data_IF_604220054899
#
_entry.id   IF_604220054899
#
_cell.length_a   1.000
_cell.length_b   1.000
_cell.length_c   1.000
_cell.angle_alpha   90.00
_cell.angle_beta   90.00
_cell.angle_gamma   90.00
#
_symmetry.space_group_name_H-M   'P 1'
#
loop_
_entity.id
_entity.type
_entity.pdbx_description
1 polymer ?
#
# COMPACT_ATOMS: atom_id res chain seq x y z
N UNK A 1 43.15 17.72 15.12
CA UNK A 1 41.86 16.81 15.70
C UNK A 1 40.89 17.23 16.82
N UNK A 2 40.81 18.47 16.75
CA UNK A 2 40.00 19.39 17.38
C UNK A 2 38.82 19.87 16.55
N UNK A 3 39.51 20.66 15.42
CA UNK A 3 38.87 21.26 14.54
C UNK A 3 37.50 19.82 13.68
N UNK A 4 37.77 18.73 13.39
CA UNK A 4 37.48 17.21 12.97
C UNK A 4 36.30 17.03 14.19
N UNK A 5 36.43 17.14 15.26
CA UNK A 5 35.93 16.73 16.64
C UNK A 5 34.30 17.67 16.37
N UNK A 6 34.46 18.60 16.34
CA UNK A 6 33.57 19.73 16.72
C UNK A 6 32.26 19.48 15.69
N UNK A 7 32.54 19.53 14.36
CA UNK A 7 31.25 18.90 12.92
C UNK A 7 30.92 17.96 13.69
N UNK A 8 31.54 16.72 13.74
CA UNK A 8 31.02 15.32 14.22
C UNK A 8 30.38 15.70 14.98
N UNK A 9 30.31 16.31 16.20
CA UNK A 9 29.52 16.29 17.65
C UNK A 9 27.91 17.40 17.20
N UNK A 10 28.48 18.06 16.00
CA UNK A 10 26.73 18.70 16.00
C UNK A 10 26.17 18.10 15.10
N UNK A 11 26.39 17.06 14.26
CA UNK A 11 26.20 15.80 12.97
C UNK A 11 25.52 15.10 13.72
N UNK A 12 26.32 14.64 15.30
CA UNK A 12 25.70 12.98 15.95
C UNK A 12 24.19 13.94 16.67
N UNK A 13 24.61 15.33 17.32
CA UNK A 13 23.02 15.70 18.04
C UNK A 13 22.45 16.14 17.15
N UNK A 14 22.42 16.56 15.66
CA UNK A 14 21.41 17.13 14.71
C UNK A 14 20.37 15.30 14.37
N UNK A 15 21.35 14.24 14.37
CA UNK A 15 21.29 13.24 13.85
C UNK A 15 19.68 12.56 14.95
N UNK A 16 20.36 12.78 16.42
CA UNK A 16 19.61 12.30 17.31
C UNK A 16 18.39 13.25 17.65
N UNK A 17 18.70 14.73 17.38
CA UNK A 17 17.34 15.32 17.29
C UNK A 17 16.47 14.73 16.55
N UNK A 18 16.83 14.64 15.17
CA UNK A 18 15.64 14.11 14.15
C UNK A 18 15.23 12.48 14.38
N UNK A 19 16.21 11.88 14.87
CA UNK A 19 15.60 10.28 15.86
C UNK A 19 14.33 10.80 16.63
N UNK A 20 14.66 11.72 17.73
CA UNK A 20 13.72 12.28 18.64
C UNK A 20 12.53 12.79 18.16
N UNK A 21 12.66 13.78 17.11
CA UNK A 21 11.23 14.27 16.22
C UNK A 21 10.55 13.01 15.78
N UNK A 22 11.52 12.33 15.33
CA UNK A 22 10.86 10.89 14.05
C UNK A 22 9.79 10.08 15.26
N UNK A 23 10.57 9.79 16.69
CA UNK A 23 10.06 9.00 17.35
C UNK A 23 8.78 9.81 18.15
N UNK A 24 8.83 10.85 18.48
CA UNK A 24 7.71 11.63 19.04
C UNK A 24 6.44 11.72 18.22
N UNK A 25 6.77 11.96 17.18
CA UNK A 25 5.98 12.16 15.98
C UNK A 25 4.99 10.64 15.42
N UNK A 26 5.31 9.20 16.13
CA UNK A 26 4.53 8.54 15.47
C UNK A 26 3.30 8.27 15.45
N UNK A 27 2.85 8.06 14.65
CA UNK A 27 1.46 7.67 14.28
C UNK A 27 0.63 6.00 14.84
N UNK A 28 0.32 6.30 15.88
CA UNK A 28 0.44 4.93 16.42
C UNK A 28 -1.23 4.43 15.69
N UNK A 29 -1.50 3.22 15.60
CA UNK A 29 -2.75 2.52 15.25
C UNK A 29 -3.79 2.82 16.39
N UNK A 30 -4.77 3.47 16.26
CA UNK A 30 -6.29 3.40 17.45
C UNK A 30 -7.32 2.75 16.75
N UNK A 31 -7.72 3.59 16.18
CA UNK A 31 -8.77 2.26 15.18
C UNK A 31 -8.92 3.07 13.57
N UNK A 32 -9.70 2.84 13.10
CA UNK A 32 -9.91 3.39 11.67
C UNK A 32 -9.86 4.40 11.73
N UNK A 33 -10.72 5.12 12.00
CA UNK A 33 -10.85 6.95 12.21
C UNK A 33 -8.76 7.52 12.50
N UNK A 34 -8.20 6.98 12.79
CA UNK A 34 -6.66 7.92 12.76
C UNK A 34 -6.19 6.95 11.45
N UNK A 35 -6.22 5.78 10.78
CA UNK A 35 -6.08 5.60 9.50
C UNK A 35 -6.94 6.95 8.67
N UNK A 36 -8.37 6.73 8.74
CA UNK A 36 -8.87 7.96 7.85
C UNK A 36 -7.98 9.38 7.89
N UNK A 37 -7.65 9.95 8.95
CA UNK A 37 -7.00 11.04 9.47
C UNK A 37 -5.70 11.38 8.66
N UNK A 38 -4.75 9.88 9.31
CA UNK A 38 -3.45 10.34 8.18
C UNK A 38 -3.38 10.24 6.33
N UNK A 39 -4.50 9.63 6.29
CA UNK A 39 -4.49 9.53 4.52
C UNK A 39 -5.14 10.93 4.07
N UNK A 40 -6.12 11.76 4.66
CA UNK A 40 -7.04 12.72 4.61
C UNK A 40 -5.44 13.80 4.75
N UNK A 41 -4.67 13.96 5.73
CA UNK A 41 -3.58 14.46 6.05
C UNK A 41 -2.66 14.10 4.68
N UNK A 42 -2.59 12.92 4.47
CA UNK A 42 -1.16 12.95 3.30
C UNK A 42 -1.76 13.33 1.90
N UNK A 43 -3.14 13.21 1.79
CA UNK A 43 -3.74 13.84 0.48
C UNK A 43 -3.97 15.23 0.14
N UNK A 44 -4.12 15.90 1.51
CA UNK A 44 -4.47 17.56 1.48
C UNK A 44 -3.23 18.04 1.17
N UNK A 45 -2.02 17.48 1.89
CA UNK A 45 -0.79 18.11 1.26
C UNK A 45 -0.19 18.42 0.34
N UNK A 46 -0.70 17.24 -0.60
CA UNK A 46 -0.54 16.91 -1.93
C UNK A 46 1.32 16.16 -2.00
N UNK A 47 2.38 15.72 -1.05
CA UNK A 47 3.69 15.61 -0.94
C UNK A 47 4.01 14.48 -1.64
N UNK A 48 2.82 13.07 -1.34
CA UNK A 48 3.04 11.74 -1.66
C UNK A 48 2.43 11.53 -3.36
N UNK A 49 1.53 12.72 -3.87
CA UNK A 49 1.20 12.71 -5.12
C UNK A 49 2.28 13.38 -6.31
N UNK A 50 2.63 14.35 -5.35
CA UNK A 50 3.65 14.97 -6.10
C UNK A 50 5.21 14.26 -6.34
N UNK A 51 5.57 13.67 -5.06
CA UNK A 51 6.52 12.80 -5.25
C UNK A 51 6.29 11.41 -6.12
N UNK A 52 5.13 10.52 -5.76
CA UNK A 52 5.32 9.49 -6.13
C UNK A 52 4.02 9.45 -7.12
N UNK A 53 2.99 10.05 -7.26
CA UNK A 53 2.45 10.26 -8.37
C UNK A 53 1.04 9.62 -8.04
N UNK A 54 -0.13 8.59 -8.63
CA UNK A 54 -1.24 8.69 -8.76
C UNK A 54 -1.15 7.49 -8.08
N UNK A 55 -0.36 6.66 -7.71
CA UNK A 55 0.41 5.45 -7.01
C UNK A 55 0.94 5.47 -6.10
N UNK A 56 0.55 5.12 -4.86
CA UNK A 56 0.97 4.95 -3.44
C UNK A 56 1.58 3.64 -2.96
N UNK A 57 1.34 2.50 -3.76
CA UNK A 57 2.09 1.42 -3.58
C UNK A 57 3.01 1.49 -3.99
N UNK A 58 4.01 -0.26 -3.70
CA UNK A 58 5.45 -0.33 -4.53
C UNK A 58 4.97 -0.86 -6.13
N UNK A 59 6.31 -0.21 -6.48
CA UNK A 59 6.40 -0.90 -8.00
C UNK A 59 6.61 -2.10 -8.71
N UNK A 60 6.20 -2.35 -9.25
CA UNK A 60 6.86 -4.04 -10.18
C UNK A 60 8.57 -3.72 -11.29
N UNK A 61 9.75 -4.24 -11.00
CA UNK A 61 10.75 -4.20 -11.66
C UNK A 61 10.83 -5.61 -12.26
N UNK A 62 11.09 -6.06 -12.90
CA UNK A 62 11.53 -7.09 -14.11
C UNK A 62 12.40 -7.60 -13.44
N UNK A 63 13.06 -8.75 -13.44
CA UNK A 63 14.25 -8.90 -13.92
C UNK A 63 15.49 -8.34 -15.05
N UNK A 64 16.64 -8.36 -14.60
CA UNK A 64 17.58 -7.79 -15.54
C UNK A 64 17.17 -6.86 -16.30
N UNK A 65 16.04 -5.99 -15.67
CA UNK A 65 15.94 -4.56 -16.29
C UNK A 65 16.15 -3.63 -15.66
N UNK A 66 17.16 -2.70 -16.04
CA UNK A 66 17.65 -1.46 -15.27
C UNK A 66 17.09 -0.08 -15.53
N UNK A 67 17.05 0.53 -14.95
CA UNK A 67 17.09 2.29 -15.50
C UNK A 67 15.32 2.35 -15.48
N UNK A 68 14.42 1.53 -14.53
CA UNK A 68 13.06 1.77 -14.96
C UNK A 68 12.57 2.97 -13.99
N UNK A 69 11.85 3.59 -14.67
CA UNK A 69 11.02 4.76 -13.94
C UNK A 69 10.23 4.16 -12.95
N UNK A 70 10.09 4.83 -11.43
CA UNK A 70 9.82 4.57 -10.56
C UNK A 70 8.33 4.87 -10.76
N UNK A 71 7.71 5.50 -11.44
CA UNK A 71 6.00 5.83 -11.85
C UNK A 71 5.71 4.73 -12.66
N UNK A 72 6.20 4.43 -13.87
CA UNK A 72 6.08 3.08 -14.53
C UNK A 72 6.33 2.44 -14.28
N UNK A 73 7.03 1.80 -12.78
CA UNK A 73 6.78 0.68 -12.25
C UNK A 73 6.00 0.01 -11.41
N UNK A 74 5.24 1.27 -10.87
CA UNK A 74 3.78 1.39 -10.55
C UNK A 74 2.83 0.66 -11.32
N UNK A 75 2.64 1.91 -12.33
CA UNK A 75 1.77 1.50 -13.42
C UNK A 75 1.41 -0.29 -13.69
N UNK A 76 3.24 -0.73 -14.22
CA UNK A 76 3.39 -2.07 -14.42
C UNK A 76 2.90 -2.79 -13.25
N UNK A 77 2.73 -2.32 -12.03
CA UNK A 77 2.42 -3.53 -11.00
C UNK A 77 1.35 -3.90 -11.58
N UNK A 78 0.32 -2.92 -11.23
CA UNK A 78 -1.17 -2.97 -11.68
C UNK A 78 -1.41 -4.18 -12.48
N UNK A 79 -0.72 -4.13 -14.06
CA UNK A 79 -1.08 -5.05 -15.06
C UNK A 79 -0.17 -6.46 -14.88
N UNK A 80 1.06 -6.17 -13.98
CA UNK A 80 1.63 -7.76 -13.86
C UNK A 80 0.35 -8.30 -12.75
N UNK A 81 -0.07 -7.34 -11.87
CA UNK A 81 -1.28 -8.37 -11.06
C UNK A 81 -2.43 -8.61 -11.44
N UNK A 82 -3.21 -7.70 -12.53
CA UNK A 82 -4.00 -8.19 -13.22
C UNK A 82 -4.19 -9.24 -14.08
N UNK A 83 -2.56 -9.58 -14.92
CA UNK A 83 -2.45 -11.01 -15.35
C UNK A 83 -2.24 -11.98 -14.86
N UNK A 84 -1.14 -11.83 -13.14
CA UNK A 84 -1.15 -12.80 -12.45
C UNK A 84 -2.30 -13.37 -11.91
N UNK A 85 -3.34 -12.34 -11.52
CA UNK A 85 -4.61 -12.68 -11.04
C UNK A 85 -5.87 -13.39 -12.48
N UNK A 86 -5.31 -13.50 -13.50
CA UNK A 86 -6.09 -13.78 -14.68
C UNK A 86 -7.60 -12.55 -14.72
N UNK A 87 -7.39 -11.59 -14.13
CA UNK A 87 -8.63 -10.45 -14.46
C UNK A 87 -8.30 -9.51 -15.87
N UNK A 88 -7.12 -10.16 -16.39
CA UNK A 88 -7.34 -9.77 -17.91
C UNK A 88 -8.45 -10.88 -18.84
N UNK A 89 -8.38 -11.99 -18.69
CA UNK A 89 -10.03 -12.91 -19.03
C UNK A 89 -11.36 -12.33 -18.92
N UNK A 90 -12.02 -11.54 -18.06
CA UNK A 90 -12.85 -10.64 -18.06
C UNK A 90 -13.69 -10.01 -18.78
N UNK A 91 -14.63 -9.99 -19.26
CA UNK A 91 -15.52 -9.22 -20.34
C UNK A 91 -14.95 -7.67 -19.80
N UNK A 92 -15.41 -6.95 -21.03
CA UNK A 92 -14.99 -5.14 -20.83
C UNK A 92 -16.87 -5.13 -20.42
N UNK A 93 -16.84 -4.25 -19.11
CA UNK A 93 -17.80 -4.27 -18.39
C UNK A 93 -18.15 -4.54 -17.12
N UNK A 94 -17.49 -5.39 -16.62
CA UNK A 94 -17.23 -6.33 -15.36
C UNK A 94 -16.86 -5.16 -14.61
N UNK A 95 -18.04 -5.46 -13.51
CA UNK A 95 -18.08 -4.78 -12.46
C UNK A 95 -16.81 -5.03 -11.61
N UNK A 96 -15.79 -4.14 -11.07
CA UNK A 96 -14.89 -4.19 -10.14
C UNK A 96 -15.11 -3.37 -8.74
N UNK A 97 -14.82 -4.30 -7.58
CA UNK A 97 -14.70 -3.44 -6.54
C UNK A 97 -12.94 -2.85 -6.56
N UNK A 98 -12.58 -1.84 -6.18
CA UNK A 98 -11.24 -1.72 -5.75
C UNK A 98 -11.36 -1.21 -4.13
N UNK A 99 -10.85 -2.20 -3.18
CA UNK A 99 -11.23 -2.01 -1.73
C UNK A 99 -9.72 -1.47 -1.59
N UNK A 100 -9.74 0.18 -1.00
CA UNK A 100 -8.57 0.52 -0.47
C UNK A 100 -7.81 1.42 -1.68
N UNK A 101 -8.48 2.32 -2.66
CA UNK A 101 -8.55 2.72 -4.07
C UNK A 101 -7.70 3.71 -3.88
N UNK A 102 -7.17 4.57 -2.53
CA UNK A 102 -6.49 5.56 -2.68
C UNK A 102 -7.10 7.06 -3.69
N UNK A 103 -6.11 7.47 -3.93
CA UNK A 103 -6.21 8.57 -5.04
C UNK A 103 -7.43 7.96 -6.32
N UNK A 104 -7.36 6.56 -6.43
CA UNK A 104 -8.07 6.18 -7.74
C UNK A 104 -7.03 5.69 -8.54
N UNK A 105 -5.98 5.60 -8.89
CA UNK A 105 -4.53 5.10 -9.94
C UNK A 105 -5.07 4.16 -10.37
N UNK A 106 -4.95 2.77 -9.52
CA UNK A 106 -5.79 1.49 -10.18
C UNK A 106 -6.45 1.84 -10.65
N UNK A 107 -7.94 2.08 -9.81
CA UNK A 107 -9.35 1.97 -10.62
C UNK A 107 -8.99 2.75 -12.20
N UNK A 108 -8.16 3.57 -12.59
CA UNK A 108 -8.61 4.38 -13.39
C UNK A 108 -7.49 3.60 -14.57
N UNK A 109 -6.41 2.79 -13.85
CA UNK A 109 -5.83 2.06 -14.88
C UNK A 109 -7.24 0.59 -15.48
N UNK A 110 -7.78 0.24 -14.16
CA UNK A 110 -8.99 -0.33 -14.38
C UNK A 110 -9.60 -0.55 -15.73
N UNK A 111 -10.15 0.47 -15.52
CA UNK A 111 -11.10 1.10 -16.10
C UNK A 111 -10.57 1.73 -17.56
N UNK A 112 -10.01 1.98 -18.00
CA UNK A 112 -9.04 3.02 -19.53
C UNK A 112 -8.29 1.38 -19.85
N UNK A 113 -7.38 0.45 -19.47
CA UNK A 113 -7.07 -0.56 -20.25
C UNK A 113 -7.78 -1.72 -20.54
N UNK A 114 -8.33 -1.90 -19.69
CA UNK A 114 -9.47 -3.62 -19.30
C UNK A 114 -10.98 -2.96 -19.70
N UNK A 115 -11.42 -2.07 -19.82
CA UNK A 115 -12.98 -1.65 -20.04
C UNK A 115 -13.61 -2.11 -18.47
N UNK A 116 -13.35 -1.89 -17.28
CA UNK A 116 -14.22 -2.65 -16.74
C UNK A 116 -14.48 -1.60 -15.44
N UNK A 117 -15.71 -1.30 -15.21
CA UNK A 117 -16.73 -0.85 -14.56
C UNK A 117 -16.58 -0.29 -12.57
N UNK A 118 -15.64 0.38 -12.51
CA UNK A 118 -14.84 0.30 -10.87
C UNK A 118 -15.50 1.11 -10.00
N UNK A 119 -15.96 0.30 -8.82
CA UNK A 119 -16.27 1.28 -8.04
C UNK A 119 -14.88 1.17 -6.90
N UNK A 120 -14.48 2.30 -6.68
CA UNK A 120 -13.41 2.37 -5.56
C UNK A 120 -13.91 3.08 -4.31
N UNK A 121 -13.55 2.16 -3.41
CA UNK A 121 -13.75 2.35 -1.90
C UNK A 121 -12.90 3.08 -0.59
N UNK A 122 -12.60 3.96 -0.41
CA UNK A 122 -11.53 4.60 0.58
C UNK A 122 -12.09 5.24 1.81
N UNK A 123 -11.94 4.60 3.38
CA UNK A 123 -11.75 5.39 4.04
C UNK A 123 -11.48 6.67 4.58
N UNK A 124 -10.97 7.29 3.52
CA UNK A 124 -10.93 8.68 3.23
C UNK A 124 -11.41 9.74 2.58
N UNK A 125 -11.97 11.38 2.99
CA UNK A 125 -13.19 11.66 2.14
C UNK A 125 -12.62 12.71 1.12
N UNK A 126 -10.99 13.10 1.82
CA UNK A 126 -10.15 13.91 0.78
C UNK A 126 -9.28 13.18 0.07
N UNK A 127 -9.19 11.44 -0.10
CA UNK A 127 -9.00 10.62 -1.44
C UNK A 127 -10.13 10.37 -2.14
N UNK A 128 -11.21 10.56 -1.40
CA UNK A 128 -12.28 10.49 -2.47
C UNK A 128 -12.85 11.62 -3.36
N UNK A 129 -12.50 12.82 -2.92
CA UNK A 129 -12.65 14.07 -3.64
C UNK A 129 -11.56 13.81 -4.60
N UNK A 130 -10.00 13.70 -4.60
CA UNK A 130 -8.91 13.58 -5.15
C UNK A 130 -9.20 12.34 -5.98
N UNK A 131 -9.67 11.73 -6.07
CA UNK A 131 -9.74 10.65 -7.10
C UNK A 131 -11.00 11.03 -8.19
N UNK A 132 -12.17 11.94 -7.82
CA UNK A 132 -12.93 12.53 -8.50
C UNK A 132 -12.45 13.46 -9.41
N UNK A 133 -11.53 14.18 -8.91
CA UNK A 133 -10.98 15.15 -9.44
C UNK A 133 -10.28 14.91 -10.76
N UNK A 134 -9.34 13.60 -10.52
CA UNK A 134 -8.43 13.33 -10.83
C UNK A 134 -8.87 12.26 -12.04
N UNK A 135 -9.91 12.08 -11.97
CA UNK A 135 -10.55 10.98 -13.10
C UNK A 135 -11.20 11.74 -14.35
N UNK A 136 -10.70 11.52 -15.63
CA UNK A 136 -11.29 11.86 -16.32
C UNK A 136 -12.99 11.77 -16.94
N UNK A 137 -13.35 12.55 -17.36
CA UNK A 137 -15.13 12.48 -17.86
C UNK A 137 -15.25 11.27 -18.61
N UNK A 138 -16.04 10.63 -18.64
CA UNK A 138 -16.22 9.52 -19.26
C UNK A 138 -15.52 7.87 -18.99
N UNK A 139 -14.70 8.21 -17.72
CA UNK A 139 -13.89 7.17 -17.79
C UNK A 139 -14.90 6.28 -16.60
N UNK A 140 -15.35 5.55 -16.78
CA UNK A 140 -16.27 4.03 -15.63
C UNK A 140 -15.44 3.80 -14.37
N UNK A 141 -15.38 4.87 -13.66
CA UNK A 141 -15.03 5.00 -11.92
C UNK A 141 -15.64 5.92 -11.44
N UNK A 142 -16.42 5.40 -10.57
CA UNK A 142 -16.96 6.10 -9.01
C UNK A 142 -16.40 5.95 -7.47
N UNK A 143 -16.51 6.54 -6.88
CA UNK A 143 -15.39 6.41 -5.80
C UNK A 143 -16.19 6.80 -4.11
N UNK A 144 -16.65 6.32 -3.16
CA UNK A 144 -17.12 6.22 -1.98
C UNK A 144 -16.14 6.14 -0.74
N UNK A 145 -16.53 6.87 -0.05
CA UNK A 145 -16.13 6.71 1.36
C UNK A 145 -16.64 5.72 2.12
N UNK A 146 -15.82 4.10 2.54
CA UNK A 146 -16.60 3.32 2.71
C UNK A 146 -15.44 2.56 3.75
N UNK A 147 -15.79 2.10 4.83
CA UNK A 147 -14.97 1.06 5.55
C UNK A 147 -14.78 -0.37 4.82
N UNK A 148 -13.57 -0.76 4.65
CA UNK A 148 -13.47 -2.58 4.24
C UNK A 148 -13.83 -3.34 4.80
N UNK A 149 -14.28 -3.29 6.26
CA UNK A 149 -14.52 -3.71 7.51
C UNK A 149 -15.94 -4.29 7.67
N UNK A 150 -16.95 -3.17 6.71
CA UNK A 150 -18.13 -3.03 7.07
C UNK A 150 -19.17 -2.76 5.64
N UNK A 151 -18.90 -3.01 4.39
CA UNK A 151 -19.12 -3.20 2.90
C UNK A 151 -20.83 -3.00 2.87
N UNK A 152 -21.21 -1.17 2.32
CA UNK A 152 -22.58 -1.61 2.22
C UNK A 152 -23.19 -1.95 0.73
N UNK A 153 -22.50 -3.15 0.35
CA UNK A 153 -22.82 -3.63 -1.02
C UNK A 153 -23.26 -4.91 -0.47
N UNK A 154 -24.44 -5.30 -1.33
CA UNK A 154 -24.94 -6.58 -1.66
C UNK A 154 -23.97 -7.97 -2.09
N UNK A 155 -24.60 -9.32 -1.23
CA UNK A 155 -23.49 -10.30 -1.59
C UNK A 155 -23.76 -10.53 -3.10
N UNK A 156 -22.41 -10.68 -3.88
CA UNK A 156 -22.41 -11.26 -5.21
C UNK A 156 -22.22 -9.98 -6.25
N UNK A 157 -22.37 -8.33 -5.11
CA UNK A 157 -22.67 -7.37 -6.29
C UNK A 157 -21.38 -7.69 -7.60
N UNK A 158 -19.89 -7.78 -7.11
CA UNK A 158 -18.91 -7.47 -8.32
C UNK A 158 -18.42 -8.58 -8.93
N UNK A 159 -18.11 -8.86 -10.42
CA UNK A 159 -17.36 -9.66 -11.08
C UNK A 159 -15.78 -10.01 -10.61
N UNK A 160 -15.45 -9.15 -10.07
CA UNK A 160 -13.95 -9.07 -9.38
C UNK A 160 -14.08 -8.17 -8.07
N UNK A 161 -13.18 -8.57 -7.04
CA UNK A 161 -12.66 -7.85 -6.03
C UNK A 161 -10.80 -7.28 -5.73
N UNK A 162 -10.79 -5.83 -6.03
CA UNK A 162 -9.04 -5.91 -6.12
C UNK A 162 -8.96 -4.96 -5.20
N UNK A 163 -7.52 -5.02 -4.32
CA UNK A 163 -7.15 -4.78 -3.39
C UNK A 163 -5.65 -4.09 -3.46
N UNK A 164 -4.69 -3.26 -2.96
CA UNK A 164 -3.58 -3.12 -2.68
C UNK A 164 -3.27 -2.00 -2.07
N UNK A 165 -2.56 -2.65 -0.96
CA UNK A 165 -1.81 -1.97 0.22
C UNK A 165 -2.60 -1.63 0.95
N UNK A 166 -3.94 -2.39 1.02
CA UNK A 166 -4.83 -1.84 1.54
C UNK A 166 -5.01 -2.75 3.18
N UNK A 167 -4.95 -4.02 3.59
CA UNK A 167 -4.90 -4.76 4.38
C UNK A 167 -4.29 -4.58 5.47
N UNK A 168 -2.70 -4.12 5.04
CA UNK A 168 -2.32 -3.94 6.17
C UNK A 168 -2.53 -3.04 7.39
N UNK A 169 -3.72 -2.01 6.80
CA UNK A 169 -4.37 -1.09 7.72
C UNK A 169 -5.51 -1.78 8.75
N UNK A 170 -6.18 -3.26 8.22
CA UNK A 170 -7.58 -3.80 8.58
C UNK A 170 -6.68 -4.16 9.76
N UNK A 171 -7.58 -4.07 11.23
CA UNK A 171 -6.88 -4.61 12.45
C UNK A 171 -8.10 -5.99 12.52
N UNK A 172 -8.53 -6.47 11.79
CA UNK A 172 -9.07 -7.55 11.99
C UNK A 172 -9.07 -7.97 9.91
N UNK A 173 -8.71 -8.97 9.73
CA UNK A 173 -8.13 -9.48 8.65
C UNK A 173 -9.24 -10.41 8.40
N UNK A 174 -9.81 -11.06 9.12
CA UNK A 174 -11.25 -12.28 8.71
C UNK A 174 -11.97 -11.65 8.70
N UNK A 175 -12.37 -10.02 8.82
CA UNK A 175 -13.50 -9.62 8.77
C UNK A 175 -13.29 -8.52 7.24
N UNK A 176 -11.97 -8.55 7.17
CA UNK A 176 -11.50 -8.05 5.88
C UNK A 176 -11.56 -8.98 4.71
N UNK A 177 -12.08 -10.06 4.58
CA UNK A 177 -11.55 -11.37 3.78
C UNK A 177 -13.30 -11.54 3.69
N UNK A 178 -13.66 -11.88 5.15
CA UNK A 178 -15.51 -11.74 4.58
C UNK A 178 -15.68 -10.72 3.83
N UNK A 179 -16.17 -9.71 4.38
CA UNK A 179 -16.36 -8.73 2.99
C UNK A 179 -16.09 -8.57 1.60
N UNK A 180 -14.83 -8.87 1.37
CA UNK A 180 -14.65 -8.87 0.06
C UNK A 180 -14.91 -9.99 -0.40
N UNK A 181 -14.87 -11.31 -0.09
CA UNK A 181 -15.43 -12.55 -0.58
C UNK A 181 -16.93 -12.68 -0.30
N UNK A 182 -17.74 -11.77 0.29
CA UNK A 182 -19.09 -11.99 0.30
C UNK A 182 -19.74 -11.10 -0.74
N UNK A 183 -19.02 -10.07 -1.17
CA UNK A 183 -19.23 -9.11 -2.37
C UNK A 183 -18.64 -9.37 -4.14
N UNK A 184 -18.16 -10.88 -3.88
CA UNK A 184 -17.57 -11.35 -4.98
C UNK A 184 -19.04 -11.86 -5.28
N UNK A 185 -19.24 -12.29 -6.51
CA UNK A 185 -20.28 -13.00 -7.02
C UNK A 185 -19.84 -14.76 -7.43
N UNK A 186 -20.44 -15.42 -6.83
CA UNK A 186 -20.40 -16.96 -7.06
C UNK A 186 -18.98 -17.65 -8.36
N UNK A 187 -17.90 -17.35 -8.33
CA UNK A 187 -17.01 -17.72 -9.42
C UNK A 187 -16.25 -16.38 -10.00
N UNK A 188 -16.34 -15.59 -8.92
CA UNK A 188 -16.03 -14.05 -8.78
C UNK A 188 -14.52 -14.20 -8.61
N UNK A 189 -13.34 -13.39 -8.86
CA UNK A 189 -12.28 -13.03 -9.18
C UNK A 189 -11.50 -11.92 -7.67
N UNK A 190 -11.06 -12.57 -6.83
CA UNK A 190 -10.04 -11.99 -5.73
C UNK A 190 -8.81 -11.68 -6.53
N UNK A 191 -8.41 -10.30 -6.78
CA UNK A 191 -7.04 -10.46 -7.15
C UNK A 191 -6.42 -9.19 -5.69
N UNK A 192 -5.64 -9.77 -4.64
CA UNK A 192 -4.74 -8.43 -3.12
C UNK A 192 -3.45 -9.01 -3.56
N UNK A 193 -3.11 -8.02 -3.34
CA UNK A 193 -1.68 -7.40 -2.70
C UNK A 193 -1.41 -6.58 -1.49
N UNK A 194 -0.31 -6.98 -0.66
CA UNK A 194 -0.46 -6.65 0.82
C UNK A 194 0.98 -6.82 1.31
N UNK A 195 1.33 -6.14 2.43
CA UNK A 195 2.61 -6.25 3.29
C UNK A 195 2.26 -7.12 4.07
N UNK A 196 3.02 -8.15 4.08
CA UNK A 196 3.26 -9.13 5.20
C UNK A 196 4.74 -9.53 5.79
N UNK A 197 4.08 -9.75 6.93
CA UNK A 197 5.65 -10.39 8.34
C UNK A 197 5.76 -11.81 7.63
N UNK A 198 7.14 -12.16 7.82
CA UNK A 198 7.04 -13.94 7.74
C UNK A 198 6.40 -14.76 9.00
N UNK A 199 6.24 -15.26 8.76
CA UNK A 199 5.55 -16.52 9.75
C UNK A 199 6.69 -16.27 10.86
N UNK A 200 5.83 -15.43 12.19
CA UNK A 200 6.93 -15.44 13.32
C UNK A 200 6.85 -16.46 13.94
N UNK A 201 5.58 -17.47 13.97
CA UNK A 201 5.57 -18.82 14.77
C UNK A 201 6.72 -19.49 14.70
N UNK A 202 6.86 -19.92 13.26
CA UNK A 202 7.47 -20.63 12.85
C UNK A 202 9.51 -20.30 12.94
N UNK A 203 9.42 -18.89 12.91
CA UNK A 203 10.67 -17.80 12.51
C UNK A 203 10.33 -16.55 13.69
N UNK A 204 10.88 -16.81 15.09
CA UNK A 204 10.53 -15.83 15.66
C UNK A 204 11.28 -14.62 15.83
N UNK A 205 11.02 -13.23 16.18
CA UNK A 205 11.76 -12.47 15.81
C UNK A 205 12.67 -12.11 16.83
N UNK A 206 14.06 -11.71 16.27
CA UNK A 206 14.93 -11.53 17.36
C UNK A 206 14.59 -10.10 17.86
N UNK A 207 15.49 -9.54 18.93
CA UNK A 207 15.04 -8.85 20.22
C UNK A 207 14.79 -7.39 18.90
N UNK A 208 16.12 -7.31 17.94
CA UNK A 208 16.02 -6.07 17.29
C UNK A 208 15.32 -6.04 16.11
N UNK A 209 14.91 -7.17 15.48
CA UNK A 209 13.49 -7.04 14.41
C UNK A 209 12.73 -7.28 15.46
N UNK A 210 12.13 -7.29 16.61
CA UNK A 210 10.98 -7.02 17.15
C UNK A 210 10.49 -5.29 17.62
N UNK A 211 11.85 -4.42 17.83
CA UNK A 211 11.97 -3.28 17.78
C UNK A 211 11.78 -2.48 16.72
N UNK A 212 12.45 -3.39 14.90
CA UNK A 212 11.57 -2.69 13.53
C UNK A 212 10.47 -2.94 13.55
N UNK A 213 9.93 -4.18 13.84
CA UNK A 213 8.22 -4.10 13.38
C UNK A 213 7.68 -3.31 14.26
N UNK A 214 8.00 -2.86 15.64
CA UNK A 214 7.34 -1.92 16.34
C UNK A 214 7.16 -0.59 15.73
N UNK A 215 8.44 0.12 15.10
CA UNK A 215 8.30 0.65 14.37
C UNK A 215 8.03 1.03 12.95
N UNK A 216 7.78 0.02 12.58
CA UNK A 216 6.88 -0.41 11.27
C UNK A 216 5.53 -0.09 11.06
N UNK A 217 5.09 -0.51 12.75
CA UNK A 217 3.61 -0.52 13.18
C UNK A 217 2.78 0.91 13.57
N UNK A 218 3.94 1.63 13.96
CA UNK A 218 3.77 2.95 14.97
C UNK A 218 3.90 4.31 13.81
N UNK A 219 4.71 3.48 12.76
CA UNK A 219 5.09 5.16 11.71
C UNK A 219 4.02 5.36 10.82
N UNK A 220 3.12 4.46 10.37
CA UNK A 220 2.54 4.44 9.78
C UNK A 220 0.96 4.01 9.47
N UNK A 221 0.67 3.85 11.21
CA UNK A 221 -0.61 3.56 11.26
C UNK A 221 -1.31 2.17 11.09
N UNK A 222 -0.40 0.90 11.37
CA UNK A 222 -0.54 -0.02 11.47
C UNK A 222 -0.74 -0.89 12.49
N UNK A 223 -2.27 -1.67 12.94
CA UNK A 223 -2.63 -2.22 13.68
C UNK A 223 -1.46 -3.45 13.92
N UNK A 224 -1.46 -4.81 12.55
CA UNK A 224 -0.77 -5.63 12.86
C UNK A 224 -0.44 -5.81 11.62
N UNK A 225 0.67 -6.92 11.27
CA UNK A 225 0.97 -7.27 10.04
C UNK A 225 0.74 -9.26 10.31
N UNK A 226 0.13 -9.86 8.89
CA UNK A 226 0.03 -10.98 9.22
C UNK A 226 0.90 -11.94 8.13
N UNK A 227 1.67 -13.29 8.72
CA UNK A 227 2.26 -14.06 7.19
C UNK A 227 1.29 -13.99 5.94
N UNK A 228 2.12 -14.26 4.66
CA UNK A 228 1.26 -14.39 3.60
C UNK A 228 0.58 -15.78 4.27
N UNK A 229 0.88 -17.03 4.33
CA UNK A 229 0.79 -18.25 4.42
C UNK A 229 -0.60 -17.92 5.72
N UNK A 230 -0.54 -17.37 6.53
CA UNK A 230 -1.67 -17.32 7.73
C UNK A 230 -3.27 -16.35 6.92
N UNK A 231 -2.67 -15.30 6.06
CA UNK A 231 -3.75 -14.57 5.22
C UNK A 231 -4.04 -15.97 4.43
N UNK A 232 -3.43 -16.45 3.37
CA UNK A 232 -4.03 -16.96 2.45
C UNK A 232 -5.01 -18.49 2.77
N UNK A 233 -4.51 -18.83 4.28
CA UNK A 233 -5.57 -20.10 4.75
C UNK A 233 -6.62 -19.19 5.25
N UNK A 234 -6.80 -18.26 6.09
CA UNK A 234 -8.04 -17.16 5.82
C UNK A 234 -8.57 -16.68 4.62
N UNK A 235 -8.57 -16.68 3.57
CA UNK A 235 -9.11 -16.41 2.49
C UNK A 235 -9.53 -18.10 2.12
N UNK A 236 -8.52 -19.14 2.07
CA UNK A 236 -9.16 -20.59 2.13
C UNK A 236 -10.23 -21.13 2.85
N UNK A 237 -10.35 -20.87 3.98
CA UNK A 237 -11.11 -21.62 4.90
C UNK A 237 -12.57 -20.08 5.12
N UNK A 238 -12.52 -18.94 4.29
CA UNK A 238 -13.86 -18.23 4.42
C UNK A 238 -14.97 -18.99 3.81
N UNK A 239 -15.74 -19.16 4.14
CA UNK A 239 -17.38 -19.96 3.95
C UNK A 239 -18.08 -19.13 2.21
N UNK A 240 -17.21 -17.90 1.79
CA UNK A 240 -17.90 -17.65 0.39
C UNK A 240 -16.26 -17.79 -0.64
N UNK A 241 -15.99 -18.42 -0.42
CA UNK A 241 -14.54 -19.11 -0.89
C UNK A 241 -14.84 -20.52 -1.41
N UNK A 242 -14.46 -20.44 -3.18
CA UNK A 242 -14.16 -22.19 -3.02
C UNK A 242 -12.70 -22.50 -2.99
N UNK A 243 -11.63 -22.02 -1.81
CA UNK A 243 -11.14 -23.12 -1.26
C UNK A 243 -10.06 -22.83 -1.94
N UNK A 244 -9.51 -22.23 -3.37
CA UNK A 244 -8.57 -22.71 -3.89
C UNK A 244 -7.67 -20.90 -4.07
N UNK A 245 -6.93 -20.99 -3.31
CA UNK A 245 -6.12 -19.72 -2.93
C UNK A 245 -4.84 -19.89 -3.93
N UNK A 246 -4.07 -19.24 -3.98
CA UNK A 246 -3.03 -19.02 -4.87
C UNK A 246 -2.35 -17.75 -4.15
N UNK A 247 -1.09 -17.79 -3.33
CA UNK A 247 -0.49 -16.92 -3.37
C UNK A 247 1.33 -17.12 -3.08
N UNK A 248 1.39 -15.85 -3.57
CA UNK A 248 3.15 -15.37 -3.76
C UNK A 248 4.12 -14.37 -3.05
N UNK A 249 5.34 -14.33 -2.95
CA UNK A 249 6.25 -13.41 -2.20
C UNK A 249 6.88 -12.81 -3.59
N UNK A 250 6.29 -11.41 -3.59
CA UNK A 250 6.60 -10.74 -4.81
C UNK A 250 7.51 -9.76 -4.35
N UNK A 251 8.28 -9.65 -2.93
CA UNK A 251 9.56 -9.07 -2.76
C UNK A 251 9.96 -8.78 -3.47
N UNK A 252 10.83 -9.52 -4.22
CA UNK A 252 11.92 -9.34 -5.15
C UNK A 252 11.85 -8.66 -5.96
N UNK A 253 10.73 -8.63 -6.94
CA UNK A 253 9.99 -7.52 -7.64
C UNK A 253 9.86 -6.06 -7.34
N UNK A 254 9.07 -6.09 -6.01
CA UNK A 254 8.84 -4.87 -5.42
C UNK A 254 9.72 -3.85 -4.28
N UNK A 255 10.69 -4.76 -3.81
CA UNK A 255 12.00 -4.36 -3.33
C UNK A 255 12.66 -2.67 -3.55
N UNK A 256 12.85 -2.65 -4.95
CA UNK A 256 13.38 -1.76 -5.12
C UNK A 256 12.81 -0.52 -5.01
N UNK A 257 11.69 -0.68 -5.52
CA UNK A 257 10.93 0.45 -4.63
C UNK A 257 10.90 1.60 -3.63
N UNK A 258 12.05 0.47 -2.62
CA UNK A 258 11.98 1.39 -1.44
C UNK A 258 13.25 2.58 -1.70
N UNK A 259 14.05 2.55 -2.40
CA UNK A 259 15.47 3.00 -2.69
C UNK A 259 14.55 4.00 -3.26
N UNK A 260 14.35 4.06 -4.89
CA UNK A 260 13.49 4.73 -5.65
C UNK A 260 12.60 5.73 -5.08
N UNK A 261 11.62 5.26 -3.98
CA UNK A 261 10.99 6.36 -3.14
C UNK A 261 11.50 7.26 -2.51
N UNK A 262 13.05 6.95 -2.43
CA UNK A 262 14.20 8.00 -1.49
C UNK A 262 14.77 8.93 -2.60
N UNK A 263 15.16 8.40 -3.25
CA UNK A 263 15.85 9.13 -4.95
C UNK A 263 14.83 9.90 -5.84
N UNK A 264 13.31 9.58 -5.80
CA UNK A 264 12.22 10.78 -6.53
C UNK A 264 12.23 11.49 -6.28
N UNK A 265 12.57 12.00 -4.54
CA UNK A 265 12.47 13.47 -3.94
C UNK A 265 13.68 14.34 -4.27
N UNK A 266 15.14 13.37 -4.93
CA UNK A 266 15.99 13.76 -4.81
C UNK A 266 16.05 14.25 -7.11
N UNK A 267 15.28 12.92 -7.36
CA UNK A 267 15.24 13.24 -9.00
C UNK A 267 14.47 14.54 -9.46
N UNK A 268 13.10 14.88 -8.45
CA UNK A 268 12.49 15.66 -8.14
C UNK A 268 12.29 17.32 -6.95
N UNK A 269 13.28 17.88 -6.98
CA UNK A 269 13.70 18.25 -5.77
C UNK A 269 12.43 19.43 -5.96
N UNK A 270 12.34 20.65 -7.22
CA UNK A 270 11.49 21.20 -7.07
C UNK A 270 9.65 20.40 -6.63
N UNK A 271 9.43 19.90 -7.06
CA UNK A 271 8.27 19.20 -6.53
C UNK A 271 7.99 19.43 -4.97
N UNK A 272 9.17 19.21 -4.24
CA UNK A 272 8.91 19.38 -2.70
C UNK A 272 9.00 20.76 -2.74
N UNK A 273 10.07 21.45 -3.02
CA UNK A 273 10.10 22.95 -2.97
C UNK A 273 8.99 23.54 -3.14
N UNK A 274 8.51 23.34 -4.41
CA UNK A 274 7.22 24.12 -4.42
C UNK A 274 5.37 24.02 -3.55
N UNK A 275 5.63 23.22 -2.40
CA UNK A 275 5.29 22.80 -1.43
C UNK A 275 5.45 23.90 -0.22
N UNK A 276 6.73 23.99 -0.05
CA UNK A 276 7.46 24.76 0.85
C UNK A 276 7.99 24.21 2.10
N UNK A 277 8.42 24.51 2.87
CA UNK A 277 10.18 24.37 3.93
C UNK A 277 9.21 23.17 4.91
N UNK A 278 7.74 23.40 5.16
CA UNK A 278 7.28 22.55 5.86
C UNK A 278 7.34 20.85 4.83
N UNK A 279 7.04 21.03 3.65
CA UNK A 279 6.80 19.41 2.99
C UNK A 279 8.38 18.95 2.87
N UNK A 280 9.80 19.85 2.67
CA UNK A 280 10.74 19.05 2.84
C UNK A 280 11.18 18.69 4.31
N UNK A 281 10.74 19.46 5.54
CA UNK A 281 11.11 18.63 6.53
C UNK A 281 9.98 17.18 6.98
N UNK A 282 8.80 17.10 6.06
CA UNK A 282 7.66 16.53 6.19
C UNK A 282 8.56 14.94 5.42
N UNK A 283 9.31 15.34 4.62
CA UNK A 283 10.24 14.28 3.64
C UNK A 283 11.23 13.60 3.95
N UNK A 284 11.75 14.46 4.85
CA UNK A 284 13.45 14.17 4.96
C UNK A 284 12.88 13.22 6.63
N UNK A 285 11.57 13.57 7.08
CA UNK A 285 11.06 12.79 8.91
C UNK A 285 10.44 11.21 7.90
N UNK A 286 10.36 10.92 7.04
CA UNK A 286 10.19 9.27 6.53
C UNK A 286 11.22 8.42 5.97
N UNK A 287 12.35 9.32 5.24
CA UNK A 287 13.47 8.62 5.19
C UNK A 287 13.74 7.44 6.23
N UNK A 288 14.25 7.65 7.22
CA UNK A 288 14.21 6.84 8.40
C UNK A 288 13.48 5.28 8.14
N UNK A 289 11.94 5.88 8.20
CA UNK A 289 10.93 4.86 8.44
C UNK A 289 11.00 3.67 6.89
N UNK A 290 11.25 4.28 5.77
CA UNK A 290 11.34 4.06 4.43
C UNK A 290 12.71 3.31 4.41
N UNK A 291 13.98 3.85 4.85
CA UNK A 291 15.02 2.77 5.25
C UNK A 291 15.13 1.11 6.20
N UNK A 292 13.91 1.83 7.03
CA UNK A 292 13.82 0.17 7.89
C UNK A 292 12.71 -0.59 7.63
N UNK A 293 11.65 -0.16 6.42
CA UNK A 293 11.41 -1.12 5.49
C UNK A 293 12.45 -1.77 4.47
N UNK A 294 12.55 -0.88 4.18
CA UNK A 294 14.05 -1.53 2.75
C UNK A 294 14.86 -2.41 3.34
N UNK A 295 15.27 -2.40 4.53
CA UNK A 295 16.08 -3.33 5.42
C UNK A 295 15.03 -4.26 5.97
N UNK A 296 13.68 -4.25 6.37
CA UNK A 296 13.14 -5.25 6.99
C UNK A 296 12.61 -6.27 5.62
N UNK A 297 12.47 -5.87 4.36
CA UNK A 297 12.07 -6.14 3.04
C UNK A 297 12.75 -7.53 3.01
N UNK A 298 14.27 -6.79 2.29
CA UNK A 298 15.75 -7.48 2.74
C UNK A 298 16.01 -8.53 3.07
N UNK A 299 15.89 -8.43 4.33
CA UNK A 299 15.52 -9.88 5.69
C UNK A 299 15.16 -10.68 5.68
N UNK A 300 13.86 -10.59 4.75
CA UNK A 300 12.45 -11.32 4.93
C UNK A 300 12.10 -11.43 5.95
N UNK A 301 12.04 -10.17 6.94
CA UNK A 301 11.28 -10.04 8.05
C UNK A 301 9.79 -9.39 7.78
N UNK A 302 9.50 -8.68 6.49
CA UNK A 302 8.52 -8.03 5.91
C UNK A 302 8.72 -8.55 4.59
N UNK A 303 7.22 -8.97 4.19
CA UNK A 303 7.07 -9.89 2.88
C UNK A 303 5.61 -9.18 2.16
N UNK A 304 6.29 -9.18 0.58
CA UNK A 304 5.08 -8.53 -0.16
C UNK A 304 4.21 -9.64 -0.68
N UNK A 305 2.92 -10.01 -0.48
CA UNK A 305 2.15 -10.96 -1.02
C UNK A 305 1.18 -10.90 -1.68
N UNK A 306 1.00 -11.65 -2.35
CA UNK A 306 -0.17 -11.33 -3.56
C UNK A 306 -0.60 -12.68 -3.66
N UNK A 307 -2.22 -12.62 -3.66
CA UNK A 307 -3.42 -13.34 -3.34
C UNK A 307 -3.89 -13.40 -4.70
N UNK A 308 -4.54 -14.53 -4.62
CA UNK A 308 -5.73 -14.35 -6.00
C UNK A 308 -6.42 -16.33 -5.41
N UNK A 309 -7.90 -15.70 -5.55
CA UNK A 309 -9.03 -17.23 -5.17
C UNK A 309 -10.08 -16.14 -5.90
N UNK A 310 -11.27 -17.47 -6.36
CA UNK A 310 -12.65 -17.55 -6.22
C UNK A 310 -13.41 -17.62 -5.31
N UNK A 311 -14.47 -16.50 -5.70
CA UNK A 311 -15.85 -16.73 -4.78
C UNK A 311 -16.66 -17.73 -5.05
#
# INVERSE_FOLDING_TARGET
>A
MFELLLPLFFLILFILVLFVIWRIKARKYISSATVASAYDSWTQDKLLERLWGEHIHLGFYPLGEKNIDFRKAKIQFVHELVKWSGLDKLPKGSRILDVGCGIGGSSRILAKYYGFNVTGITISPAQVKRARELTPSGLSCDFQTMNALDLKFEDGSFDAVWSVEAGAHMNDKNKFADEMLRTLRPGGYLALADWNSRDLNAYPPSFFEKLVLKQLLEQWVHPNFISIKDFANILRTNKNSAGIVNSENWNFYTNPSWFDSIFEGIRRPFSILSLGPLAILKSIREIPTILLMNWAFRKGLMEFGVYKCRG
#
